data_IF_159158457301
#
_entry.id   IF_159158457301
#
_cell.length_a   1.000
_cell.length_b   1.000
_cell.length_c   1.000
_cell.angle_alpha   90.00
_cell.angle_beta   90.00
_cell.angle_gamma   90.00
#
_symmetry.space_group_name_H-M   'P 1'
#
loop_
_entity.id
_entity.type
_entity.pdbx_description
1 polymer ?
#
# COMPACT_ATOMS: atom_id res chain seq x y z
N UNK A 1 19.97 2.90 29.88
CA UNK A 1 19.88 3.84 29.07
C UNK A 1 20.16 3.20 27.26
N UNK A 2 19.65 3.01 26.57
CA UNK A 2 19.50 2.68 25.31
C UNK A 2 19.24 3.62 24.18
N UNK A 3 19.96 4.23 24.33
CA UNK A 3 20.13 5.29 22.74
C UNK A 3 20.72 4.37 21.95
N UNK A 4 19.39 3.29 20.81
CA UNK A 4 20.34 2.93 19.55
C UNK A 4 19.08 3.61 18.48
N UNK A 5 18.89 4.62 18.09
CA UNK A 5 18.77 4.99 16.76
C UNK A 5 19.47 4.72 15.57
N UNK A 6 19.53 3.69 14.68
CA UNK A 6 19.99 3.78 13.82
C UNK A 6 19.68 4.20 12.33
N UNK A 7 19.87 5.16 12.13
CA UNK A 7 19.10 5.89 10.57
C UNK A 7 19.34 4.81 9.49
N UNK A 8 18.61 4.95 8.63
CA UNK A 8 18.13 4.35 7.07
C UNK A 8 18.10 2.74 7.19
N UNK A 9 16.88 3.07 6.37
CA UNK A 9 16.11 1.83 5.85
C UNK A 9 15.50 0.75 5.19
N UNK A 10 15.78 -0.50 5.76
CA UNK A 10 14.74 -1.71 5.21
C UNK A 10 13.22 -1.35 5.15
N UNK A 11 12.48 -0.59 5.64
CA UNK A 11 10.61 -0.22 5.31
C UNK A 11 10.78 0.17 3.91
N UNK A 12 11.60 0.54 2.87
CA UNK A 12 11.18 1.24 1.63
C UNK A 12 10.37 -0.50 0.63
N UNK A 13 11.21 -1.53 0.79
CA UNK A 13 10.55 -2.83 -0.07
C UNK A 13 9.18 -3.22 1.04
N UNK A 14 9.86 -3.34 2.10
CA UNK A 14 8.65 -4.09 2.56
C UNK A 14 7.11 -3.31 2.71
N UNK A 15 7.37 -2.00 2.80
CA UNK A 15 6.53 -0.83 2.47
C UNK A 15 5.81 -0.93 1.20
N UNK A 16 6.66 -1.19 0.18
CA UNK A 16 6.06 -1.63 -1.22
C UNK A 16 5.84 -2.92 -1.74
N UNK A 17 5.85 -3.94 -0.94
CA UNK A 17 5.11 -5.52 -0.79
C UNK A 17 3.55 -5.24 0.03
N UNK A 18 4.04 -4.07 1.12
CA UNK A 18 2.39 -3.66 2.22
C UNK A 18 1.61 -3.17 0.82
N UNK A 19 1.74 -2.54 0.59
CA UNK A 19 0.72 -1.68 -0.46
C UNK A 19 0.42 -2.36 -1.63
N UNK A 20 1.08 -3.22 -1.89
CA UNK A 20 0.65 -4.06 -3.38
C UNK A 20 -0.24 -4.60 -2.92
N UNK A 21 -0.13 -5.49 -1.65
CA UNK A 21 -1.16 -6.90 -0.72
C UNK A 21 -2.08 -5.92 -0.70
N UNK A 22 -2.28 -4.72 0.38
CA UNK A 22 -3.22 -3.67 0.18
C UNK A 22 -3.77 -3.29 -0.70
N UNK A 23 -3.51 -3.25 -1.80
CA UNK A 23 -3.84 -2.90 -3.33
C UNK A 23 -5.02 -4.19 -3.40
N UNK A 24 -4.61 -5.33 -3.60
CA UNK A 24 -5.30 -6.53 -3.95
C UNK A 24 -6.57 -6.73 -3.39
N UNK A 25 -6.00 -6.30 -2.09
CA UNK A 25 -7.06 -7.01 -0.80
C UNK A 25 -8.07 -5.73 -1.08
N UNK A 26 -8.38 -4.88 -1.31
CA UNK A 26 -9.31 -3.41 -1.68
C UNK A 26 -9.83 -4.02 -3.22
N UNK A 27 -9.11 -4.40 -3.99
CA UNK A 27 -9.87 -4.47 -4.91
C UNK A 27 -10.69 -6.15 -5.27
N UNK A 28 -10.34 -6.91 -4.25
CA UNK A 28 -10.93 -8.57 -4.13
C UNK A 28 -12.38 -7.89 -2.75
N UNK A 29 -12.16 -6.98 -2.30
CA UNK A 29 -13.19 -6.60 -1.76
C UNK A 29 -14.33 -5.75 -2.14
N UNK A 30 -13.64 -4.93 -3.44
CA UNK A 30 -14.45 -4.18 -3.93
C UNK A 30 -15.65 -5.22 -5.38
N UNK A 31 -14.99 -6.20 -5.46
CA UNK A 31 -15.27 -7.23 -6.65
C UNK A 31 -16.28 -7.73 -5.93
N UNK A 32 -16.77 -8.23 -4.33
CA UNK A 32 -17.81 -8.70 -3.54
C UNK A 32 -18.61 -7.96 -2.58
N UNK A 33 -18.29 -6.63 -2.99
CA UNK A 33 -18.90 -5.53 -2.29
C UNK A 33 -20.81 -5.43 -3.17
N UNK A 34 -21.43 -5.83 -2.20
CA UNK A 34 -22.90 -5.48 -2.60
C UNK A 34 -23.16 -4.28 -2.85
N UNK A 35 -22.92 -3.27 -1.51
CA UNK A 35 -23.63 -2.01 -1.95
C UNK A 35 -22.27 -0.82 -2.82
N UNK A 36 -23.38 0.08 -3.34
CA UNK A 36 -22.56 0.80 -4.18
C UNK A 36 -21.39 1.72 -3.45
N UNK A 37 -21.88 1.88 -2.30
CA UNK A 37 -21.40 3.21 -1.20
C UNK A 37 -19.89 2.12 -0.88
N UNK A 38 -19.94 1.74 -0.65
CA UNK A 38 -18.56 -0.05 0.35
C UNK A 38 -18.10 -0.17 -1.12
N UNK A 39 -18.45 -0.32 -2.37
CA UNK A 39 -17.52 -0.65 -3.48
C UNK A 39 -16.88 0.31 -3.64
N UNK A 40 -17.35 1.69 -4.17
CA UNK A 40 -16.58 3.03 -4.01
C UNK A 40 -15.63 3.25 -3.40
N UNK A 41 -15.97 2.88 -2.06
CA UNK A 41 -14.63 2.92 -0.96
C UNK A 41 -13.53 2.16 -0.81
N UNK A 42 -13.85 1.02 -1.34
CA UNK A 42 -12.63 -0.28 -1.31
C UNK A 42 -11.72 0.63 -2.87
N UNK A 43 -12.85 0.53 -3.87
CA UNK A 43 -11.84 1.13 -5.05
C UNK A 43 -10.88 2.36 -5.07
N UNK A 44 -11.46 3.27 -4.14
CA UNK A 44 -10.86 4.65 -3.60
C UNK A 44 -9.10 3.83 -2.85
N UNK A 45 -9.29 2.99 -1.82
CA UNK A 45 -8.17 2.80 -1.29
C UNK A 45 -7.36 1.54 -2.27
N UNK A 46 -8.16 1.03 -3.01
CA UNK A 46 -7.08 0.38 -4.18
C UNK A 46 -6.49 1.27 -4.76
N UNK A 47 -6.64 2.15 -5.39
CA UNK A 47 -6.17 3.23 -6.35
C UNK A 47 -4.83 3.88 -5.36
N UNK A 48 -5.37 4.70 -3.98
CA UNK A 48 -4.58 4.88 -2.86
C UNK A 48 -3.30 4.14 -2.83
N UNK A 49 -3.47 2.90 -2.49
CA UNK A 49 -2.19 1.57 -2.45
C UNK A 49 -1.57 1.53 -3.28
N UNK A 50 -1.80 1.40 -4.35
CA UNK A 50 -1.35 1.00 -5.73
C UNK A 50 -0.71 2.62 -6.62
N UNK A 51 -1.05 3.16 -5.65
CA UNK A 51 0.07 4.53 -6.57
C UNK A 51 0.75 4.91 -5.56
N UNK A 52 0.99 4.35 -4.51
CA UNK A 52 2.23 4.12 -3.14
C UNK A 52 2.92 3.49 -3.56
N UNK A 53 2.73 2.45 -3.93
CA UNK A 53 3.50 0.78 -4.39
C UNK A 53 3.90 1.43 -6.04
N UNK A 54 3.54 2.27 -6.43
CA UNK A 54 4.29 2.72 -7.75
C UNK A 54 5.23 3.98 -7.60
N UNK A 55 5.21 4.83 -6.47
CA UNK A 55 5.95 5.77 -6.05
C UNK A 55 6.89 5.20 -5.37
N UNK A 56 7.00 4.23 -3.95
CA UNK A 56 8.07 3.32 -3.68
C UNK A 56 8.93 2.60 -4.41
N UNK A 57 8.15 2.09 -5.42
CA UNK A 57 8.83 1.77 -7.15
C UNK A 57 9.84 1.93 -7.67
N UNK A 58 9.34 3.15 -7.95
CA UNK A 58 10.24 4.51 -8.38
C UNK A 58 11.57 5.07 -7.88
N UNK A 59 11.46 5.03 -6.12
CA UNK A 59 12.18 5.67 -5.56
C UNK A 59 13.47 4.40 -5.42
N UNK A 60 13.61 3.40 -5.51
CA UNK A 60 13.93 2.10 -4.82
C UNK A 60 15.01 1.88 -6.65
N UNK A 61 14.98 2.42 -7.60
CA UNK A 61 15.74 2.33 -8.70
C UNK A 61 16.33 3.31 -9.17
N UNK A 62 17.48 3.78 -8.45
CA UNK A 62 18.75 4.74 -8.52
C UNK A 62 19.81 3.61 -8.24
#
# INVERSE_FOLDING_TARGET
>A
MTDKNPSASPASQDDGDYFRKRAADHLQLAEIAKESGSKAIHMRFHRIYRDRARMLGMVLRD
#
